data_IF_199017620972
#
_entry.id   IF_199017620972
#
_cell.length_a   1.000
_cell.length_b   1.000
_cell.length_c   1.000
_cell.angle_alpha   90.00
_cell.angle_beta   90.00
_cell.angle_gamma   90.00
#
_symmetry.space_group_name_H-M   'P 1'
#
loop_
_entity.id
_entity.type
_entity.pdbx_description
1 polymer ?
#
# COMPACT_ATOMS: atom_id res chain seq x y z
N UNK A 1 -12.12 -16.17 1.08
CA UNK A 1 -11.41 -15.66 -0.88
C UNK A 1 -12.39 -14.99 -1.07
N UNK A 2 -12.57 -13.41 -1.35
CA UNK A 2 -13.12 -12.49 -2.38
C UNK A 2 -13.22 -12.62 -3.61
N UNK A 3 -13.94 -13.22 -4.51
CA UNK A 3 -14.51 -13.95 -5.83
C UNK A 3 -13.65 -11.93 -6.46
N UNK A 4 -13.13 -11.68 -7.42
CA UNK A 4 -13.12 -10.73 -8.55
C UNK A 4 -12.04 -9.55 -7.78
N UNK A 5 -11.12 -9.95 -6.42
CA UNK A 5 -10.24 -9.09 -6.15
C UNK A 5 -8.68 -9.21 -7.01
N UNK A 6 -8.54 -10.15 -7.83
CA UNK A 6 -7.01 -10.99 -8.25
C UNK A 6 -7.28 -11.69 -10.05
N UNK A 7 -6.31 -11.53 -9.86
CA UNK A 7 -6.21 -11.81 -12.07
C UNK A 7 -5.31 -13.15 -11.90
N UNK A 8 -5.61 -14.27 -10.52
CA UNK A 8 -3.77 -14.71 -10.41
C UNK A 8 -3.45 -15.27 -12.34
N UNK A 9 -4.09 -15.37 -12.72
CA UNK A 9 -3.72 -16.37 -14.42
C UNK A 9 -3.09 -15.03 -15.31
N UNK A 10 -3.42 -13.95 -14.94
CA UNK A 10 -2.88 -12.95 -15.38
C UNK A 10 -1.82 -12.09 -14.00
N UNK A 11 -0.46 -12.01 -14.56
CA UNK A 11 0.11 -11.13 -13.57
C UNK A 11 -0.01 -10.05 -13.89
N UNK A 12 0.09 -9.42 -15.29
CA UNK A 12 -0.13 -7.80 -15.35
C UNK A 12 -1.14 -7.11 -15.90
N UNK A 13 -2.00 -7.98 -15.56
CA UNK A 13 -3.43 -7.89 -15.73
C UNK A 13 -3.69 -6.39 -15.09
N UNK A 14 -4.17 -5.77 -15.77
CA UNK A 14 -4.40 -4.18 -15.59
C UNK A 14 -5.00 -3.62 -14.48
N UNK A 15 -4.24 -2.60 -13.42
CA UNK A 15 -4.34 -2.41 -12.19
C UNK A 15 -6.10 -1.71 -11.51
N UNK A 16 -6.78 -2.38 -10.75
CA UNK A 16 -8.19 -1.88 -10.81
C UNK A 16 -7.49 -0.42 -10.31
N UNK A 17 -8.80 0.10 -10.37
CA UNK A 17 -8.92 1.86 -10.08
C UNK A 17 -8.40 2.46 -8.71
N UNK A 18 -9.23 0.86 -7.43
CA UNK A 18 -8.98 1.00 -6.06
C UNK A 18 -7.91 0.84 -5.49
N UNK A 19 -6.82 -0.17 -6.16
CA UNK A 19 -5.42 -0.41 -6.05
C UNK A 19 -4.41 0.91 -6.15
N UNK A 20 -4.71 1.08 -7.45
CA UNK A 20 -4.32 1.94 -7.98
C UNK A 20 -4.23 3.65 -6.94
N UNK A 21 -5.32 3.84 -6.42
CA UNK A 21 -5.67 5.24 -5.80
C UNK A 21 -5.46 4.58 -4.30
N UNK A 22 -5.68 3.72 -3.56
CA UNK A 22 -4.88 3.26 -2.16
C UNK A 22 -3.47 3.42 -2.18
N UNK A 23 -2.58 2.57 -3.56
CA UNK A 23 -1.32 2.70 -3.33
C UNK A 23 -0.79 4.06 -3.12
N UNK A 24 -1.15 4.92 -3.98
CA UNK A 24 -1.35 6.37 -4.38
C UNK A 24 -1.15 7.32 -2.71
N UNK A 25 -2.77 6.84 -2.18
CA UNK A 25 -2.44 7.63 -1.35
C UNK A 25 -1.92 7.08 0.00
N UNK A 26 -1.26 6.06 -0.22
CA UNK A 26 -0.15 5.11 1.28
C UNK A 26 1.08 6.15 0.56
N UNK A 27 1.73 5.87 -0.59
CA UNK A 27 3.00 6.88 -1.27
C UNK A 27 2.65 8.29 -0.28
N UNK A 28 1.51 9.13 -0.58
CA UNK A 28 1.86 10.27 -0.31
C UNK A 28 2.02 10.30 1.41
N UNK A 29 0.73 9.63 2.12
CA UNK A 29 1.12 9.52 3.59
C UNK A 29 2.50 9.05 3.83
N UNK A 30 3.33 8.20 3.36
CA UNK A 30 4.68 7.82 3.53
C UNK A 30 5.63 9.03 3.53
N UNK A 31 4.91 9.82 2.43
CA UNK A 31 6.42 10.78 1.93
C UNK A 31 6.14 11.66 2.77
N UNK A 32 4.76 12.32 3.36
CA UNK A 32 4.61 13.58 4.35
C UNK A 32 4.37 12.99 5.83
N UNK A 33 5.13 11.99 6.18
CA UNK A 33 5.49 11.53 7.55
C UNK A 33 3.87 11.03 8.33
N UNK A 34 2.97 11.16 7.71
CA UNK A 34 1.54 11.23 8.33
C UNK A 34 1.25 9.86 8.86
N UNK A 35 1.80 9.49 9.22
CA UNK A 35 1.92 7.79 9.84
C UNK A 35 0.66 7.85 11.04
N UNK A 36 0.29 8.63 11.19
CA UNK A 36 -1.41 8.32 12.29
C UNK A 36 -3.08 8.14 10.96
N UNK A 37 -2.28 8.87 10.08
CA UNK A 37 -3.38 8.67 8.94
C UNK A 37 -3.14 7.02 8.20
N UNK A 38 -2.17 6.61 8.07
CA UNK A 38 -1.46 5.33 7.72
C UNK A 38 -2.15 3.98 8.53
N UNK A 39 -2.29 4.18 9.88
CA UNK A 39 -2.46 3.41 11.14
C UNK A 39 -4.25 3.83 11.33
N UNK A 40 -4.70 4.66 11.11
CA UNK A 40 -5.82 4.56 10.71
C UNK A 40 -6.85 4.48 9.08
N UNK A 41 -6.16 3.90 7.93
CA UNK A 41 -6.28 3.64 7.09
C UNK A 41 -8.02 2.99 6.62
N UNK A 42 -8.42 2.75 7.44
CA UNK A 42 -9.89 2.71 6.84
C UNK A 42 -10.86 3.64 7.01
N UNK A 43 -10.47 4.96 7.40
CA UNK A 43 -11.05 6.63 7.03
C UNK A 43 -10.34 7.22 5.92
N UNK A 44 -9.31 6.20 5.44
CA UNK A 44 -9.05 6.41 3.85
C UNK A 44 -9.88 6.31 2.63
N UNK A 45 -11.12 5.83 3.18
CA UNK A 45 -12.10 6.07 2.32
C UNK A 45 -12.08 4.44 1.75
N UNK A 46 -13.18 4.54 0.44
CA UNK A 46 -13.58 3.18 0.31
C UNK A 46 -12.33 2.17 -0.26
N UNK A 47 -11.52 2.76 -1.19
CA UNK A 47 -9.91 2.15 -1.57
C UNK A 47 -9.27 1.29 -0.47
N UNK A 48 -9.32 1.95 0.68
CA UNK A 48 -8.52 1.62 1.61
C UNK A 48 -9.12 0.30 2.27
N UNK A 49 -10.57 0.07 2.35
CA UNK A 49 -11.16 -1.13 2.80
C UNK A 49 -11.29 -2.05 1.74
N UNK A 50 -10.99 -1.92 0.83
CA UNK A 50 -10.92 -2.88 -0.63
C UNK A 50 -9.74 -3.29 -0.43
N UNK A 51 -8.58 -2.50 -0.42
CA UNK A 51 -7.35 -3.03 -0.87
C UNK A 51 -7.15 -3.61 0.79
N UNK A 52 -7.35 -3.64 1.99
CA UNK A 52 -7.57 -4.21 3.11
C UNK A 52 -8.20 -5.20 3.34
N UNK A 53 -8.69 -5.83 3.34
CA UNK A 53 -9.52 -6.74 3.49
C UNK A 53 -9.22 -7.27 5.26
N UNK A 54 -7.80 -7.44 5.34
CA UNK A 54 -7.44 -8.11 6.99
C UNK A 54 -6.19 -7.51 6.28
N UNK A 55 -5.57 -7.11 7.85
CA UNK A 55 -4.63 -6.20 8.05
C UNK A 55 -3.42 -7.09 8.03
N UNK A 56 -3.07 -8.02 7.60
CA UNK A 56 -2.15 -9.01 7.69
C UNK A 56 -0.96 -8.65 6.61
N UNK A 57 -1.34 -8.17 5.63
CA UNK A 57 -0.42 -7.67 4.46
C UNK A 57 0.09 -6.47 4.75
N UNK A 58 -0.74 -5.21 5.69
CA UNK A 58 -0.22 -4.26 5.37
C UNK A 58 0.16 -3.82 6.83
N UNK A 59 -0.25 -4.69 7.67
CA UNK A 59 0.91 -3.90 9.52
C UNK A 59 2.53 -3.93 9.03
N UNK A 60 3.01 -5.14 7.91
CA UNK A 60 4.56 -5.15 8.05
C UNK A 60 5.35 -3.52 7.80
N UNK A 61 4.13 -3.30 6.90
CA UNK A 61 4.79 -1.87 6.45
C UNK A 61 5.16 -0.71 7.53
N UNK A 62 3.73 -0.74 8.63
CA UNK A 62 3.74 0.23 9.50
C UNK A 62 4.73 -0.02 10.56
N UNK A 63 5.14 -1.50 10.78
CA UNK A 63 6.41 -1.78 11.59
C UNK A 63 7.75 -1.37 11.34
N UNK A 64 7.55 -1.23 9.60
CA UNK A 64 8.81 -0.95 9.26
C UNK A 64 8.64 0.70 9.08
N UNK A 65 8.16 1.25 8.74
CA UNK A 65 7.73 2.53 8.88
C UNK A 65 7.85 3.38 10.95
N UNK A 66 7.84 2.47 11.54
CA UNK A 66 7.75 2.71 13.16
C UNK A 66 9.32 2.46 13.49
N UNK A 67 10.11 1.95 12.61
CA UNK A 67 11.52 1.83 12.98
C UNK A 67 12.25 2.88 12.55
N UNK A 68 11.88 3.69 12.09
CA UNK A 68 12.78 4.96 10.61
C UNK A 68 12.92 5.77 11.99
N UNK A 69 14.16 6.75 11.99
CA UNK A 69 14.56 8.30 12.40
C UNK A 69 13.58 8.59 11.80
N UNK A 70 13.44 10.10 12.71
CA UNK A 70 12.87 11.20 12.30
C UNK A 70 12.93 11.92 11.05
N UNK A 71 14.48 11.92 10.56
CA UNK A 71 15.00 12.72 9.60
C UNK A 71 15.77 11.85 8.47
N UNK A 72 15.36 10.20 9.03
CA UNK A 72 15.98 9.38 7.73
C UNK A 72 15.61 9.31 6.50
N UNK A 73 16.17 9.24 5.00
CA UNK A 73 15.84 9.30 4.10
C UNK A 73 14.54 8.19 3.52
N UNK A 74 13.37 8.76 2.97
CA UNK A 74 12.81 7.63 2.45
C UNK A 74 13.12 7.65 0.72
N UNK A 75 13.04 6.51 0.24
CA UNK A 75 13.16 5.98 -1.19
C UNK A 75 12.53 5.41 -1.33
N UNK A 76 11.67 5.08 -2.75
CA UNK A 76 10.53 4.33 -3.49
C UNK A 76 11.57 3.90 -4.66
N UNK A 77 11.61 2.35 -4.64
CA UNK A 77 12.08 1.63 -5.80
C UNK A 77 11.47 1.06 -6.45
N UNK A 78 10.09 -0.13 -6.12
CA UNK A 78 9.44 -0.83 -6.84
C UNK A 78 8.13 0.08 -6.85
N UNK A 79 7.01 0.44 -8.05
CA UNK A 79 5.85 0.91 -8.04
C UNK A 79 5.41 0.02 -9.14
N UNK A 80 5.07 -0.95 -8.69
CA UNK A 80 4.29 -2.09 -10.02
C UNK A 80 3.23 -2.42 -9.11
N UNK A 81 2.37 -2.99 -10.37
CA UNK A 81 1.09 -3.72 -10.13
C UNK A 81 1.24 -4.99 -10.99
N UNK A 82 0.16 -6.02 -9.91
CA UNK A 82 0.56 -6.86 -10.35
C UNK A 82 -0.83 -7.76 -9.84
N UNK A 83 -1.46 -8.91 -10.86
CA UNK A 83 -2.59 -9.54 -10.66
C UNK A 83 -3.55 -8.63 -10.36
N UNK A 84 -3.58 -7.39 -11.38
CA UNK A 84 -4.37 -6.09 -10.86
C UNK A 84 -4.81 -6.01 -9.60
N UNK A 85 -5.06 -6.62 -8.58
CA UNK A 85 -5.08 -6.32 -6.94
C UNK A 85 -3.95 -5.92 -6.15
N UNK A 86 -3.17 -6.33 -6.65
CA UNK A 86 -1.82 -6.21 -5.37
C UNK A 86 -0.80 -5.01 -6.22
N UNK A 87 -0.42 -4.15 -4.95
CA UNK A 87 0.72 -3.59 -5.17
C UNK A 87 1.75 -4.29 -4.84
N UNK A 88 2.96 -3.97 -5.62
CA UNK A 88 4.07 -4.66 -5.08
C UNK A 88 5.05 -3.13 -4.61
N UNK A 89 4.38 -2.44 -4.02
CA UNK A 89 5.33 -1.02 -3.80
C UNK A 89 6.20 -1.53 -2.66
N UNK A 90 7.65 -1.00 -3.27
CA UNK A 90 8.99 -1.05 -2.05
C UNK A 90 9.38 0.27 -2.01
N UNK A 91 9.73 0.50 -0.25
CA UNK A 91 10.19 1.81 0.49
C UNK A 91 11.45 1.12 1.17
N UNK A 92 12.71 1.65 1.10
CA UNK A 92 13.68 1.78 1.88
C UNK A 92 14.13 3.11 2.57
N UNK A 93 14.09 2.82 4.06
CA UNK A 93 14.61 3.74 5.02
C UNK A 93 15.96 3.40 5.28
N UNK A 94 16.71 4.54 5.15
CA UNK A 94 18.42 4.90 5.31
C UNK A 94 18.87 5.29 4.31
#
# INVERSE_FOLDING_TARGET
MVPGLFFWNDINAVPFDWNLEFDTIVKRQIDARNFEDLINYSALGSAALLSIPTSDHYLPMLYALGLLDKDEAITHFYEVYQHGGISMRCFQGG
#
